data_IF_700054579661
#
_entry.id   IF_700054579661
#
_cell.length_a   1.000
_cell.length_b   1.000
_cell.length_c   1.000
_cell.angle_alpha   90.00
_cell.angle_beta   90.00
_cell.angle_gamma   90.00
#
_symmetry.space_group_name_H-M   'P 1'
#
loop_
_entity.id
_entity.type
_entity.pdbx_description
1 polymer ?
#
# COMPACT_ATOMS: atom_id res chain seq x y z
N UNK A 1 -11.96 -11.29 31.59
CA UNK A 1 -11.23 -12.19 30.82
C UNK A 1 -10.01 -12.82 31.79
N UNK A 2 -9.98 -13.69 32.26
CA UNK A 2 -8.99 -14.41 33.10
C UNK A 2 -8.48 -15.35 32.21
N UNK A 3 -6.96 -15.38 32.64
CA UNK A 3 -6.13 -16.74 31.77
C UNK A 3 -6.76 -16.90 30.49
N UNK A 4 -5.57 -17.81 29.79
CA UNK A 4 -5.65 -19.04 28.49
C UNK A 4 -7.12 -19.00 27.79
N UNK A 5 -8.36 -18.29 28.19
CA UNK A 5 -9.55 -18.92 28.00
C UNK A 5 -10.69 -17.96 27.17
N UNK A 6 -11.21 -17.78 26.41
CA UNK A 6 -12.42 -16.82 25.98
C UNK A 6 -13.63 -17.62 26.16
N UNK A 7 -14.40 -17.16 27.08
CA UNK A 7 -15.81 -17.75 27.48
C UNK A 7 -16.88 -17.01 26.52
N UNK A 8 -17.84 -17.74 25.15
CA UNK A 8 -18.88 -17.42 24.37
C UNK A 8 -19.86 -18.42 24.85
N UNK A 9 -20.76 -16.75 24.49
CA UNK A 9 -22.52 -17.36 25.24
C UNK A 9 -22.96 -18.46 24.97
N UNK A 10 -22.55 -18.89 23.37
CA UNK A 10 -23.35 -20.44 23.30
C UNK A 10 -22.26 -21.57 22.94
N UNK A 11 -20.96 -21.50 23.21
CA UNK A 11 -19.91 -22.44 23.27
C UNK A 11 -19.25 -22.88 24.12
N UNK A 12 -19.32 -21.83 25.84
CA UNK A 12 -18.76 -21.79 26.91
C UNK A 12 -17.27 -21.47 26.48
N UNK A 13 -16.66 -21.74 27.37
CA UNK A 13 -14.94 -21.49 27.60
C UNK A 13 -14.14 -22.03 26.36
N UNK A 14 -13.69 -21.26 25.88
CA UNK A 14 -12.17 -22.24 24.81
C UNK A 14 -11.04 -21.64 24.97
N UNK A 15 -10.26 -22.07 24.61
CA UNK A 15 -8.64 -22.16 24.91
C UNK A 15 -8.42 -21.04 23.92
N UNK A 16 -7.36 -20.04 24.42
CA UNK A 16 -7.15 -19.02 23.09
C UNK A 16 -5.30 -18.69 23.62
N UNK A 17 -4.71 -18.22 22.67
CA UNK A 17 -3.54 -17.99 22.72
C UNK A 17 -3.70 -16.32 22.04
N UNK A 18 -3.04 -15.50 23.00
CA UNK A 18 -3.78 -13.87 22.93
C UNK A 18 -2.32 -13.52 21.75
N UNK A 19 -2.52 -12.63 21.07
CA UNK A 19 -1.33 -12.12 20.46
C UNK A 19 -1.25 -10.91 20.68
N UNK A 20 -2.27 -10.26 21.20
CA UNK A 20 -1.52 -9.04 22.11
C UNK A 20 -2.84 -8.72 22.84
N UNK A 21 -2.50 -7.91 24.31
CA UNK A 21 -3.76 -7.05 24.56
C UNK A 21 -4.83 -6.43 23.82
N UNK A 22 -5.82 -6.29 24.80
CA UNK A 22 -6.83 -6.19 24.00
C UNK A 22 -6.99 -4.30 24.50
N UNK A 23 -7.05 -2.98 23.61
CA UNK A 23 -6.59 -1.75 23.97
C UNK A 23 -8.09 -0.96 24.47
N UNK A 24 -9.07 -1.91 24.64
CA UNK A 24 -10.76 -1.65 25.09
C UNK A 24 -11.08 -2.61 25.16
N UNK A 25 -12.16 -3.07 25.86
CA UNK A 25 -13.45 -3.96 26.05
C UNK A 25 -13.83 -3.68 24.79
N UNK A 26 -13.90 -4.77 24.42
CA UNK A 26 -14.33 -5.63 22.77
C UNK A 26 -15.66 -5.58 23.37
N UNK A 27 -16.97 -4.93 21.81
CA UNK A 27 -18.21 -4.98 21.58
C UNK A 27 -18.85 -6.31 21.12
N UNK A 28 -17.97 -6.88 20.26
CA UNK A 28 -18.32 -8.13 19.81
C UNK A 28 -16.80 -9.06 19.29
N UNK A 29 -17.11 -10.29 19.63
CA UNK A 29 -16.22 -11.36 18.93
C UNK A 29 -16.64 -12.14 17.81
N UNK A 30 -15.62 -12.12 17.14
CA UNK A 30 -16.03 -13.55 15.70
C UNK A 30 -15.11 -14.59 15.73
N UNK A 31 -15.66 -15.41 15.59
CA UNK A 31 -14.67 -16.78 15.04
C UNK A 31 -14.84 -17.02 14.18
N UNK A 32 -13.19 -17.34 13.75
CA UNK A 32 -13.18 -17.37 12.15
C UNK A 32 -12.70 -18.45 11.62
N UNK A 33 -12.87 -19.19 10.42
CA UNK A 33 -11.63 -20.35 10.09
C UNK A 33 -11.68 -20.50 8.53
N UNK A 34 -10.09 -19.85 8.31
CA UNK A 34 -9.85 -20.30 7.39
C UNK A 34 -9.52 -21.10 6.51
N UNK A 35 -9.42 -20.94 5.09
CA UNK A 35 -8.90 -22.35 4.15
C UNK A 35 -8.05 -23.34 4.67
N UNK A 36 -6.94 -22.65 5.28
CA UNK A 36 -5.50 -23.33 5.83
C UNK A 36 -6.40 -24.16 7.08
N UNK A 37 -7.05 -23.88 7.93
CA UNK A 37 -7.93 -24.70 8.77
C UNK A 37 -7.63 -24.18 10.05
N UNK A 38 -7.04 -22.79 10.11
CA UNK A 38 -6.44 -22.06 11.18
C UNK A 38 -7.84 -21.10 11.73
N UNK A 39 -7.68 -21.04 13.03
CA UNK A 39 -8.74 -20.68 13.98
C UNK A 39 -8.45 -19.53 14.55
N UNK A 40 -8.76 -18.29 14.17
CA UNK A 40 -8.82 -16.80 14.36
C UNK A 40 -10.12 -16.23 15.38
N UNK A 41 -10.17 -15.56 16.36
CA UNK A 41 -10.77 -14.86 17.36
C UNK A 41 -10.60 -13.23 16.76
N UNK A 42 -12.01 -12.83 16.31
CA UNK A 42 -11.35 -11.30 15.88
C UNK A 42 -12.29 -10.27 16.50
N UNK A 43 -12.09 -9.82 17.52
CA UNK A 43 -12.14 -8.68 18.59
C UNK A 43 -12.95 -7.11 17.90
N UNK A 44 -13.98 -6.76 17.96
CA UNK A 44 -14.55 -5.30 17.33
C UNK A 44 -13.84 -4.62 19.12
N UNK A 45 -13.22 -3.89 18.61
CA UNK A 45 -12.72 -2.66 19.87
C UNK A 45 -12.90 -1.16 19.34
N UNK A 46 -13.83 -0.52 20.02
CA UNK A 46 -13.19 1.15 19.96
C UNK A 46 -12.57 1.91 20.89
N UNK A 47 -11.69 2.33 20.34
CA UNK A 47 -10.56 3.19 20.42
C UNK A 47 -10.62 4.63 19.76
N UNK A 48 -10.27 5.68 21.20
CA UNK A 48 -10.43 6.84 20.73
C UNK A 48 -8.15 7.20 19.95
N UNK A 49 -8.14 7.51 19.32
CA UNK A 49 -6.41 8.03 18.80
C UNK A 49 -6.40 9.38 18.32
N UNK A 50 -5.28 10.57 18.82
CA UNK A 50 -5.03 11.76 18.67
C UNK A 50 -4.19 11.52 17.11
N UNK A 51 -4.53 12.37 16.31
CA UNK A 51 -4.05 12.49 15.04
C UNK A 51 -2.30 12.95 15.75
N UNK A 52 -1.70 12.31 14.70
CA UNK A 52 0.00 12.99 14.52
C UNK A 52 -0.19 13.89 14.20
N UNK A 53 0.89 14.98 14.78
CA UNK A 53 1.02 16.36 14.28
C UNK A 53 1.56 16.01 12.95
N UNK A 54 1.37 17.47 11.90
CA UNK A 54 1.98 17.21 10.93
C UNK A 54 2.99 18.66 10.60
N UNK A 55 4.21 17.66 10.03
CA UNK A 55 5.57 18.14 10.09
C UNK A 55 5.59 19.27 8.95
N UNK A 56 4.56 19.24 8.17
CA UNK A 56 4.47 19.95 6.95
C UNK A 56 5.01 19.17 5.08
N UNK A 57 5.60 18.24 5.47
CA UNK A 57 6.72 17.36 4.61
C UNK A 57 5.06 16.09 3.76
N UNK A 58 5.63 16.23 2.65
CA UNK A 58 4.94 15.50 1.60
C UNK A 58 6.20 14.72 0.89
N UNK A 59 5.53 13.27 1.01
CA UNK A 59 6.54 12.13 -0.28
C UNK A 59 5.42 11.72 -1.13
N UNK A 60 6.46 11.76 -2.35
CA UNK A 60 5.67 10.92 -3.58
C UNK A 60 5.61 9.31 -3.19
N UNK A 61 4.71 8.67 -4.03
CA UNK A 61 4.91 7.17 -3.84
C UNK A 61 5.11 6.22 -5.14
N UNK A 62 6.13 6.02 -5.67
CA UNK A 62 6.11 5.39 -7.05
C UNK A 62 5.52 4.01 -6.93
N UNK A 63 5.03 2.90 -7.54
CA UNK A 63 4.34 2.24 -7.75
C UNK A 63 4.57 1.31 -8.95
N UNK A 64 6.54 1.26 -9.17
CA UNK A 64 6.72 1.14 -10.84
C UNK A 64 8.05 0.11 -10.21
N UNK A 65 8.39 -0.90 -11.21
CA UNK A 65 9.32 -2.03 -11.37
C UNK A 65 9.51 -2.52 -10.46
N UNK A 66 11.23 -3.46 -10.31
CA UNK A 66 11.64 -4.62 -9.27
C UNK A 66 11.49 -4.59 -8.27
N UNK A 67 11.31 -3.46 -7.84
CA UNK A 67 10.98 -2.74 -5.95
C UNK A 67 9.20 -2.67 -5.88
N UNK A 68 9.01 -2.71 -4.55
CA UNK A 68 7.81 -2.67 -3.95
C UNK A 68 7.23 -1.18 -4.37
N UNK A 69 7.91 -0.36 -4.01
CA UNK A 69 8.04 1.27 -4.10
C UNK A 69 9.02 2.19 -4.08
N UNK A 70 8.90 2.70 -4.56
CA UNK A 70 10.35 3.62 -4.56
C UNK A 70 9.45 5.10 -4.29
N UNK A 71 10.11 5.87 -2.87
CA UNK A 71 9.93 7.26 -2.49
C UNK A 71 10.51 8.27 -3.46
N UNK A 72 9.61 10.29 -3.22
CA UNK A 72 10.48 10.78 -3.63
C UNK A 72 11.84 10.84 -3.30
N UNK A 73 12.19 10.46 -1.96
CA UNK A 73 13.38 10.66 -1.40
C UNK A 73 14.65 9.90 -1.41
N UNK A 74 14.19 9.18 -2.83
CA UNK A 74 15.10 8.31 -3.59
C UNK A 74 15.11 6.84 -2.41
N UNK A 75 14.49 6.41 -1.56
CA UNK A 75 14.02 5.53 -1.11
C UNK A 75 13.32 4.00 -1.72
N UNK A 76 14.61 3.05 -1.97
CA UNK A 76 14.20 1.92 -2.90
C UNK A 76 13.38 1.20 -1.76
N UNK A 77 12.21 0.63 -1.48
CA UNK A 77 11.39 -0.50 -0.92
C UNK A 77 11.35 -1.44 -1.81
N UNK A 78 12.96 -2.85 -1.15
CA UNK A 78 12.15 -3.96 -1.65
C UNK A 78 11.51 -5.15 -0.85
N UNK A 79 10.79 -6.07 -1.71
CA UNK A 79 10.06 -7.10 -0.75
C UNK A 79 10.70 -7.72 -0.05
N UNK A 80 10.56 -8.11 1.01
CA UNK A 80 11.84 -8.96 2.30
C UNK A 80 11.58 -10.40 1.71
N UNK A 81 13.02 -10.58 1.78
CA UNK A 81 13.17 -12.29 1.86
C UNK A 81 12.30 -13.65 2.22
N UNK A 82 11.41 -13.54 3.14
CA UNK A 82 10.42 -13.93 3.87
C UNK A 82 9.04 -14.17 2.88
N UNK A 83 8.69 -12.90 2.18
CA UNK A 83 7.63 -13.21 1.13
C UNK A 83 8.29 -13.62 -0.10
N UNK A 84 9.41 -13.68 -0.43
CA UNK A 84 10.15 -14.41 -1.45
C UNK A 84 9.88 -15.72 -1.07
N UNK A 85 10.25 -15.66 -0.17
CA UNK A 85 10.85 -17.56 0.56
C UNK A 85 8.94 -17.93 0.50
N UNK A 86 8.06 -17.65 0.68
CA UNK A 86 6.41 -17.92 0.80
C UNK A 86 6.60 -18.35 -0.77
N UNK A 87 6.61 -16.95 -1.63
CA UNK A 87 6.34 -17.62 -3.04
C UNK A 87 6.78 -18.81 -3.78
N UNK A 88 7.85 -19.20 -3.50
CA UNK A 88 8.79 -20.12 -3.90
C UNK A 88 7.50 -21.43 -4.00
N UNK A 89 7.60 -21.73 -2.39
CA UNK A 89 6.88 -22.65 -1.63
C UNK A 89 5.78 -22.60 -2.41
N UNK A 90 4.43 -21.76 -2.34
CA UNK A 90 3.00 -21.47 -3.24
C UNK A 90 3.42 -22.22 -4.93
N UNK A 91 4.47 -21.77 -5.32
CA UNK A 91 4.40 -22.10 -6.97
C UNK A 91 5.18 -23.58 -7.12
N UNK A 92 5.94 -24.32 -6.13
CA UNK A 92 6.46 -25.62 -5.94
C UNK A 92 4.77 -26.69 -5.55
N UNK A 93 4.40 -26.38 -4.51
CA UNK A 93 2.72 -27.00 -4.17
C UNK A 93 1.86 -26.84 -5.43
N UNK A 94 1.21 -25.59 -5.98
CA UNK A 94 0.82 -25.57 -6.68
C UNK A 94 0.46 -26.30 -8.06
N UNK A 95 1.73 -26.83 -8.96
CA UNK A 95 1.41 -28.01 -10.00
C UNK A 95 1.51 -29.26 -9.25
N UNK A 96 1.39 -29.51 -8.21
CA UNK A 96 1.65 -31.17 -7.48
C UNK A 96 -0.07 -31.33 -7.62
N UNK A 97 -1.27 -30.19 -7.47
CA UNK A 97 -2.35 -30.42 -6.70
C UNK A 97 -2.83 -30.47 -8.75
N UNK A 98 -2.61 -29.88 -9.58
CA UNK A 98 -3.42 -29.63 -10.73
C UNK A 98 -3.35 -31.34 -11.65
N UNK A 99 -1.90 -31.79 -11.05
CA UNK A 99 -1.51 -33.05 -11.94
C UNK A 99 -2.48 -34.00 -11.30
N UNK A 100 -3.51 -33.86 -10.11
CA UNK A 100 -3.77 -34.94 -9.07
C UNK A 100 -5.46 -35.26 -9.74
N UNK A 101 -5.42 -36.32 -9.50
CA UNK A 101 -7.54 -37.27 -10.10
C UNK A 101 -8.30 -36.45 -8.65
N UNK A 102 -9.41 -35.77 -9.75
CA UNK A 102 -10.10 -35.40 -8.92
C UNK A 102 -11.02 -36.65 -7.85
N UNK A 103 -11.19 -36.18 -6.99
CA UNK A 103 -11.94 -36.98 -5.39
C UNK A 103 -10.47 -37.83 -4.75
N UNK A 104 -9.40 -37.62 -5.38
CA UNK A 104 -8.71 -38.84 -4.68
C UNK A 104 -7.95 -38.56 -3.06
N UNK A 105 -7.80 -39.02 -2.03
CA UNK A 105 -6.91 -38.71 -1.01
C UNK A 105 -6.01 -37.81 -0.87
N UNK A 106 -5.31 -38.24 -2.21
CA UNK A 106 -3.95 -37.58 -1.93
C UNK A 106 -3.86 -36.31 -2.48
N UNK A 107 -5.35 -35.72 -3.51
CA UNK A 107 -5.73 -35.01 -3.59
C UNK A 107 -6.05 -33.67 -2.31
N UNK A 108 -6.86 -34.54 -1.69
CA UNK A 108 -7.28 -33.55 -0.71
C UNK A 108 -6.20 -33.27 0.39
N UNK A 109 -5.33 -33.86 0.69
CA UNK A 109 -4.20 -33.45 0.96
C UNK A 109 -3.50 -32.67 0.68
N UNK A 110 -2.96 -32.44 -0.23
CA UNK A 110 -2.94 -31.19 -1.66
C UNK A 110 -3.35 -29.93 -1.34
N UNK A 111 -4.39 -30.34 -1.47
CA UNK A 111 -5.69 -28.78 -1.09
C UNK A 111 -5.34 -28.31 -0.44
N UNK A 112 -4.94 -28.93 0.81
CA UNK A 112 -4.59 -28.78 2.35
C UNK A 112 -3.48 -28.08 2.04
N UNK A 113 -2.22 -28.18 2.04
CA UNK A 113 -0.96 -28.05 1.91
C UNK A 113 -1.34 -26.52 0.35
N UNK A 114 -2.24 -26.69 -0.39
CA UNK A 114 -2.32 -25.43 -1.31
C UNK A 114 -2.34 -24.01 -0.12
N UNK A 115 -3.31 -24.45 0.28
CA UNK A 115 -3.83 -23.26 1.21
C UNK A 115 -2.91 -22.78 2.35
N UNK A 116 -2.71 -23.44 2.66
CA UNK A 116 -1.64 -23.15 3.95
C UNK A 116 -0.59 -21.94 3.12
N UNK A 117 0.05 -22.82 1.73
CA UNK A 117 1.03 -21.73 1.12
C UNK A 117 0.70 -20.79 0.68
N UNK A 118 -1.04 -20.80 0.11
CA UNK A 118 -1.23 -19.07 0.00
C UNK A 118 -1.47 -18.25 0.99
N UNK A 119 -2.18 -18.99 2.34
CA UNK A 119 -2.00 -18.01 3.57
C UNK A 119 -0.73 -17.81 3.99
N UNK A 120 0.22 -18.77 3.81
CA UNK A 120 1.33 -18.07 4.08
C UNK A 120 2.29 -16.73 3.31
N UNK A 121 1.80 -16.70 1.97
CA UNK A 121 2.04 -15.87 1.12
C UNK A 121 1.09 -14.57 0.99
N UNK A 122 -0.08 -14.92 1.81
CA UNK A 122 -1.24 -13.35 2.09
C UNK A 122 -1.24 -12.84 3.12
N UNK A 123 0.07 -13.79 4.08
CA UNK A 123 0.26 -13.02 5.84
C UNK A 123 1.21 -12.28 5.43
N UNK A 124 2.64 -13.08 5.08
CA UNK A 124 3.36 -12.41 4.51
C UNK A 124 3.26 -11.20 3.56
N UNK A 125 2.73 -10.86 2.45
CA UNK A 125 2.63 -9.67 2.14
C UNK A 125 1.62 -8.65 3.08
N UNK A 126 0.47 -8.69 3.77
CA UNK A 126 -0.27 -8.10 4.87
C UNK A 126 0.54 -7.02 5.69
N UNK A 127 1.55 -8.57 6.13
CA UNK A 127 2.75 -7.71 7.32
C UNK A 127 3.22 -6.58 6.55
N UNK A 128 4.52 -7.00 5.61
CA UNK A 128 5.03 -6.26 4.90
C UNK A 128 4.51 -4.87 4.58
N UNK A 129 3.15 -5.05 4.00
CA UNK A 129 2.35 -3.81 3.60
C UNK A 129 1.44 -2.90 4.51
N UNK A 130 1.25 -4.01 5.91
CA UNK A 130 1.23 -2.65 7.28
C UNK A 130 2.12 -2.33 7.73
N UNK A 131 3.67 -3.00 8.09
CA UNK A 131 4.94 -2.17 8.29
C UNK A 131 5.07 -1.12 7.36
N UNK A 132 4.99 -1.47 6.35
CA UNK A 132 5.33 -0.12 5.44
C UNK A 132 4.59 0.92 5.02
N UNK A 133 3.38 0.87 5.04
CA UNK A 133 2.30 1.82 5.08
C UNK A 133 2.56 2.44 6.97
N UNK A 134 2.36 1.97 7.68
CA UNK A 134 2.50 2.77 9.17
C UNK A 134 3.71 3.34 9.19
N UNK A 135 4.65 3.18 8.81
CA UNK A 135 5.87 3.78 8.36
C UNK A 135 6.39 4.30 7.72
N UNK A 136 5.38 4.99 6.59
CA UNK A 136 5.33 5.90 5.58
C UNK A 136 4.55 6.91 6.45
N UNK A 137 2.95 6.82 7.05
CA UNK A 137 2.14 7.64 7.38
C UNK A 137 2.57 8.11 9.08
N UNK A 138 3.51 7.56 9.87
CA UNK A 138 4.37 8.06 10.75
C UNK A 138 5.57 8.65 10.31
N UNK A 139 6.25 8.89 9.25
CA UNK A 139 7.07 9.43 9.03
C UNK A 139 6.93 10.48 8.30
N UNK A 140 5.75 10.57 7.52
CA UNK A 140 5.58 11.74 6.61
C UNK A 140 4.00 12.34 6.36
N UNK A 141 3.87 13.49 7.33
CA UNK A 141 2.15 14.03 7.55
C UNK A 141 1.50 14.14 5.70
N UNK A 142 2.23 14.14 4.82
CA UNK A 142 1.57 13.82 3.69
C UNK A 142 1.88 12.95 2.56
N UNK A 143 1.12 11.96 2.33
CA UNK A 143 1.20 11.09 1.40
C UNK A 143 0.58 10.69 -0.01
N UNK A 144 1.52 10.97 -0.90
CA UNK A 144 1.16 11.04 -2.58
C UNK A 144 0.92 10.24 -3.01
N UNK A 145 0.14 9.66 -3.18
CA UNK A 145 -0.03 8.38 -4.57
C UNK A 145 -0.99 8.34 -5.51
N UNK A 146 -0.50 7.86 -6.98
CA UNK A 146 -0.67 8.12 -8.32
C UNK A 146 -2.20 6.64 -7.76
N UNK A 147 -2.98 7.08 -8.49
CA UNK A 147 -4.36 6.42 -8.95
C UNK A 147 -3.89 5.23 -10.24
N UNK A 148 -3.10 4.36 -9.92
CA UNK A 148 -2.88 3.39 -11.37
C UNK A 148 -3.89 2.72 -11.17
N UNK A 149 -4.41 2.40 -12.77
CA UNK A 149 -5.71 1.60 -12.96
C UNK A 149 -4.52 -0.39 -12.60
N UNK A 150 -4.77 -0.76 -11.83
CA UNK A 150 -4.40 -2.15 -11.25
C UNK A 150 -5.20 -3.13 -11.54
N UNK A 151 -6.50 -2.94 -12.12
CA UNK A 151 -7.23 -3.87 -12.67
C UNK A 151 -6.78 -4.14 -14.00
N UNK A 152 -6.26 -3.18 -14.93
CA UNK A 152 -5.96 -3.18 -16.49
C UNK A 152 -4.90 -3.63 -16.28
N UNK A 153 -3.42 -3.47 -15.31
CA UNK A 153 -2.50 -4.14 -14.85
C UNK A 153 -2.70 -5.43 -14.50
N UNK A 154 -3.61 -5.68 -14.16
CA UNK A 154 -3.65 -7.38 -13.66
C UNK A 154 -4.13 -7.80 -15.00
N UNK A 155 -4.75 -8.08 -16.38
CA UNK A 155 -4.79 -8.12 -17.10
C UNK A 155 -4.01 -8.45 -18.49
N UNK A 156 -2.70 -7.86 -17.90
CA UNK A 156 -0.91 -7.74 -18.73
C UNK A 156 -0.50 -8.83 -18.72
N UNK A 157 0.21 -9.76 -19.70
CA UNK A 157 0.73 -11.15 -19.68
C UNK A 157 2.21 -11.15 -18.42
N UNK A 158 2.74 -9.49 -18.67
CA UNK A 158 4.12 -8.90 -18.09
C UNK A 158 4.11 -8.85 -16.25
N UNK A 159 5.63 -8.41 -15.68
CA UNK A 159 5.56 -8.81 -14.44
C UNK A 159 4.66 -8.11 -13.41
N UNK A 160 3.94 -6.95 -13.87
CA UNK A 160 2.88 -6.24 -13.32
C UNK A 160 2.01 -7.19 -12.33
N UNK A 161 1.93 -8.29 -12.91
CA UNK A 161 0.39 -9.54 -11.97
C UNK A 161 0.97 -9.59 -10.74
N UNK A 162 2.28 -10.31 -10.52
CA UNK A 162 2.31 -10.17 -9.01
C UNK A 162 2.37 -8.93 -7.73
N UNK A 163 3.15 -7.88 -8.51
CA UNK A 163 3.14 -6.71 -7.88
C UNK A 163 1.72 -5.65 -7.81
N UNK A 164 1.16 -5.82 -8.55
CA UNK A 164 0.01 -5.12 -8.71
C UNK A 164 -1.27 -5.16 -7.79
N UNK A 165 -1.00 -6.74 -7.28
CA UNK A 165 -1.87 -7.40 -6.31
C UNK A 165 -1.69 -6.53 -4.89
N UNK A 166 -0.38 -6.18 -4.71
CA UNK A 166 0.38 -5.38 -3.54
C UNK A 166 -0.03 -4.29 -3.85
N UNK A 167 -0.25 -3.56 -4.34
CA UNK A 167 -0.44 -2.30 -4.87
C UNK A 167 -1.58 -1.76 -4.30
N UNK A 168 -2.87 -2.33 -4.89
CA UNK A 168 -4.26 -2.09 -4.11
C UNK A 168 -4.40 -1.99 -2.99
N UNK A 169 -3.90 -3.10 -2.31
CA UNK A 169 -3.82 -3.44 -0.75
C UNK A 169 -2.93 -2.43 -0.25
N UNK A 170 -2.00 -1.75 -0.43
CA UNK A 170 -0.84 -0.75 0.15
C UNK A 170 -1.56 0.53 -0.08
N UNK A 171 -2.76 0.99 -1.18
CA UNK A 171 -3.54 2.26 -1.50
C UNK A 171 -4.46 2.18 -0.33
N UNK A 172 -5.43 1.05 0.02
CA UNK A 172 -5.74 0.75 0.91
C UNK A 172 -5.82 0.94 2.52
N UNK A 173 -4.17 0.31 2.82
CA UNK A 173 -4.00 0.48 3.70
C UNK A 173 -2.78 1.86 4.03
N UNK A 174 -2.77 2.59 3.38
CA UNK A 174 -2.33 4.29 3.56
C UNK A 174 -4.00 4.81 3.75
N UNK A 175 -4.63 4.84 2.87
CA UNK A 175 -6.08 5.39 3.39
C UNK A 175 -6.70 5.28 4.55
N UNK A 176 -6.86 4.34 4.67
CA UNK A 176 -7.51 3.76 6.37
C UNK A 176 -6.28 4.59 7.51
N UNK A 177 -5.15 4.42 7.41
CA UNK A 177 -4.05 5.01 8.27
C UNK A 177 -4.02 6.52 7.96
N UNK A 178 -4.22 6.88 6.89
CA UNK A 178 -4.42 8.53 6.96
C UNK A 178 -5.44 8.76 7.88
N UNK A 179 -6.56 8.06 7.76
CA UNK A 179 -8.12 8.18 8.25
C UNK A 179 -7.88 8.65 10.25
N UNK A 180 -6.99 7.07 9.94
CA UNK A 180 -6.85 7.35 11.80
C UNK A 180 -5.81 7.48 12.31
N UNK A 181 -4.81 7.95 11.42
CA UNK A 181 -3.38 8.58 12.21
C UNK A 181 -3.84 10.47 11.69
N UNK A 182 -4.41 11.00 10.93
CA UNK A 182 -4.34 12.07 10.75
C UNK A 182 -3.60 12.87 9.07
N UNK A 183 -2.61 12.35 8.98
CA UNK A 183 -1.91 12.86 7.60
C UNK A 183 -2.70 13.16 6.66
N UNK A 184 -2.66 14.39 5.86
CA UNK A 184 -3.27 14.50 4.75
C UNK A 184 -2.91 13.47 3.62
N UNK A 185 -3.94 12.61 3.62
CA UNK A 185 -3.80 11.73 1.91
C UNK A 185 -4.49 12.04 0.82
N UNK A 186 -3.48 12.34 0.05
CA UNK A 186 -3.73 13.22 -1.69
C UNK A 186 -3.51 11.89 -2.31
N UNK A 187 -4.95 11.28 -3.34
CA UNK A 187 -4.63 10.49 -4.03
C UNK A 187 -4.82 11.68 -5.45
N UNK A 188 -3.87 11.63 -6.47
CA UNK A 188 -3.71 11.91 -7.66
C UNK A 188 -4.58 11.29 -8.42
N UNK A 189 -5.45 12.17 -9.34
CA UNK A 189 -6.10 11.68 -10.41
C UNK A 189 -5.49 11.08 -11.54
N UNK A 190 -6.08 9.69 -11.87
CA UNK A 190 -5.26 9.18 -13.58
C UNK A 190 -5.46 9.90 -14.54
N UNK A 191 -6.13 10.93 -14.63
CA UNK A 191 -6.04 11.67 -15.76
C UNK A 191 -5.93 13.05 -16.02
N UNK A 192 -4.68 13.37 -14.71
CA UNK A 192 -4.12 14.45 -14.53
C UNK A 192 -2.87 14.07 -15.44
N UNK A 193 -2.08 14.69 -16.23
CA UNK A 193 -1.02 14.96 -17.03
C UNK A 193 0.47 14.75 -16.88
N UNK A 194 0.39 14.82 -15.64
CA UNK A 194 1.62 14.69 -14.26
C UNK A 194 2.87 13.89 -14.61
N UNK A 195 2.90 13.00 -15.71
CA UNK A 195 3.91 11.85 -16.11
C UNK A 195 4.75 12.46 -17.80
N UNK A 196 3.67 13.85 -17.89
CA UNK A 196 3.83 14.75 -19.09
C UNK A 196 4.71 16.01 -19.12
N UNK A 197 4.12 16.37 -17.72
CA UNK A 197 4.99 17.30 -17.01
C UNK A 197 5.27 17.69 -16.00
N UNK A 198 6.91 18.13 -16.14
CA UNK A 198 8.10 18.57 -15.48
C UNK A 198 8.30 19.17 -13.63
N UNK A 199 8.52 19.05 -12.94
CA UNK A 199 8.23 18.55 -11.36
C UNK A 199 8.26 19.96 -11.00
N UNK A 200 9.36 20.82 -11.53
CA UNK A 200 9.43 22.11 -11.05
C UNK A 200 8.50 23.18 -11.53
N UNK A 201 8.32 22.95 -13.03
CA UNK A 201 7.50 23.93 -14.15
C UNK A 201 6.03 23.61 -14.20
N UNK A 202 5.68 22.37 -14.56
CA UNK A 202 4.23 21.63 -15.23
C UNK A 202 4.39 21.81 -16.40
N UNK A 203 5.18 21.95 -17.17
CA UNK A 203 5.28 21.53 -18.49
C UNK A 203 5.24 20.70 -19.40
N UNK A 204 4.62 20.38 -20.49
CA UNK A 204 4.05 19.09 -20.56
C UNK A 204 4.80 18.38 -22.05
N UNK A 205 5.64 17.77 -21.53
CA UNK A 205 6.69 17.00 -22.79
C UNK A 205 5.99 15.82 -23.51
N UNK A 206 4.95 15.63 -23.69
CA UNK A 206 4.69 14.33 -24.24
C UNK A 206 5.01 13.08 -23.81
N UNK A 207 4.76 12.12 -24.73
CA UNK A 207 5.07 10.37 -23.63
C UNK A 207 6.54 10.29 -24.11
N UNK A 208 6.73 9.99 -22.99
CA UNK A 208 8.43 9.39 -22.69
C UNK A 208 8.77 8.24 -22.38
N UNK A 209 9.69 7.62 -23.01
CA UNK A 209 10.06 6.45 -23.12
C UNK A 209 10.32 5.48 -21.88
N UNK A 210 9.95 4.34 -21.53
CA UNK A 210 9.75 3.84 -20.45
C UNK A 210 11.01 4.03 -19.28
N UNK A 211 12.50 3.61 -20.16
CA UNK A 211 13.88 3.50 -19.51
C UNK A 211 14.19 5.54 -19.26
N UNK A 212 13.51 6.86 -19.58
CA UNK A 212 13.60 7.46 -18.55
C UNK A 212 13.11 7.79 -17.41
N UNK A 213 11.58 6.94 -17.47
CA UNK A 213 10.52 7.31 -16.54
C UNK A 213 11.31 7.32 -15.17
N UNK A 214 12.65 6.79 -15.27
CA UNK A 214 12.84 5.91 -13.38
C UNK A 214 13.13 6.78 -12.54
N UNK A 215 13.38 8.37 -12.79
CA UNK A 215 14.00 9.36 -12.05
C UNK A 215 13.11 11.14 -11.85
N UNK A 216 12.80 11.12 -12.93
CA UNK A 216 12.50 12.65 -12.78
C UNK A 216 10.95 12.54 -13.34
N UNK A 217 10.01 11.40 -13.60
CA UNK A 217 8.64 11.89 -13.43
C UNK A 217 7.75 10.82 -12.68
N UNK A 218 7.68 10.63 -11.43
CA UNK A 218 7.42 10.52 -10.82
C UNK A 218 6.07 11.18 -10.18
N UNK A 219 4.55 11.24 -10.40
CA UNK A 219 3.80 12.38 -10.89
C UNK A 219 3.60 12.26 -9.27
N UNK A 220 3.74 11.43 -8.34
CA UNK A 220 3.49 12.01 -6.64
C UNK A 220 4.63 12.56 -6.15
N UNK A 221 6.14 12.34 -6.65
CA UNK A 221 7.31 13.02 -6.22
C UNK A 221 6.73 14.80 -6.90
N UNK A 222 6.57 14.95 -8.11
CA UNK A 222 5.96 16.01 -8.34
C UNK A 222 5.72 17.03 -7.31
N UNK A 223 4.24 16.50 -7.24
CA UNK A 223 2.99 17.16 -6.54
C UNK A 223 3.62 17.28 -4.96
N UNK A 224 4.79 16.14 -4.54
CA UNK A 224 5.29 16.20 -3.19
C UNK A 224 6.10 17.41 -3.16
N UNK A 225 6.73 17.42 -4.12
CA UNK A 225 7.89 18.79 -3.81
C UNK A 225 7.49 19.80 -3.64
N UNK A 226 6.10 19.97 -4.79
CA UNK A 226 4.91 21.40 -5.08
C UNK A 226 4.64 21.42 -3.22
N UNK A 227 4.16 20.44 -2.80
CA UNK A 227 3.71 20.72 -1.31
C UNK A 227 4.49 21.15 -0.36
N UNK A 228 5.60 20.41 -0.39
CA UNK A 228 7.09 20.64 0.38
C UNK A 228 7.31 22.37 0.16
N UNK A 229 7.43 22.56 -1.15
CA UNK A 229 7.98 24.02 -1.66
C UNK A 229 6.94 25.36 -1.12
N UNK A 230 5.78 25.21 -1.84
CA UNK A 230 4.72 25.90 -0.93
C UNK A 230 3.81 26.04 -0.28
N UNK A 231 4.26 25.01 1.25
CA UNK A 231 3.16 24.87 2.38
C UNK A 231 1.50 24.20 2.39
N UNK A 232 1.31 23.39 3.00
CA UNK A 232 -0.11 22.89 2.55
C UNK A 232 -1.45 23.60 2.55
N UNK A 233 -1.59 24.57 2.90
CA UNK A 233 -2.68 25.87 2.20
C UNK A 233 -2.67 26.10 1.06
N UNK A 234 -1.55 26.05 -0.03
CA UNK A 234 -1.86 26.16 -1.09
C UNK A 234 -2.69 25.58 -2.21
N UNK A 235 -3.70 25.25 -2.15
CA UNK A 235 -4.49 24.35 -2.65
C UNK A 235 -5.79 24.41 -2.88
N UNK A 236 -6.30 25.82 -2.26
CA UNK A 236 -7.96 25.82 -2.51
C UNK A 236 -8.17 26.61 -3.94
N UNK A 237 -7.01 26.98 -4.65
CA UNK A 237 -6.87 27.60 -6.23
C UNK A 237 -7.20 26.88 -6.95
N UNK A 238 -7.13 25.67 -7.43
CA UNK A 238 -7.10 24.81 -8.40
C UNK A 238 -8.86 24.62 -9.36
N UNK A 239 -9.25 26.03 -8.82
CA UNK A 239 -10.45 25.76 -10.32
C UNK A 239 -10.24 26.95 -11.22
N UNK A 240 -10.23 26.21 -12.33
CA UNK A 240 -10.60 27.01 -13.61
C UNK A 240 -10.30 28.43 -13.09
N UNK A 241 -8.82 29.27 -14.11
CA UNK A 241 -9.22 30.38 -15.04
C UNK A 241 -7.92 31.26 -14.70
N UNK A 242 -7.16 31.11 -15.87
CA UNK A 242 -5.89 32.01 -16.02
C UNK A 242 -6.00 33.49 -15.28
N UNK A 243 -4.24 33.79 -14.93
CA UNK A 243 -4.16 35.18 -14.81
C UNK A 243 -3.00 35.22 -14.69
N UNK A 244 -1.88 36.03 -15.07
CA UNK A 244 -0.69 36.65 -14.66
C UNK A 244 -0.32 37.21 -13.63
N UNK A 245 0.69 37.06 -12.79
CA UNK A 245 1.82 37.86 -11.81
C UNK A 245 2.76 36.79 -11.20
N UNK A 246 3.84 36.89 -11.52
CA UNK A 246 4.88 38.33 -10.81
C UNK A 246 5.37 37.95 -9.80
N UNK A 247 6.66 38.03 -9.08
CA UNK A 247 7.73 38.02 -8.94
C UNK A 247 8.63 38.08 -7.42
N UNK A 248 9.61 36.98 -7.87
CA UNK A 248 10.90 37.36 -7.27
C UNK A 248 11.62 36.22 -6.31
N UNK A 249 12.21 35.35 -6.41
CA UNK A 249 13.73 35.23 -5.70
C UNK A 249 14.75 34.14 -6.62
N UNK A 250 16.04 34.26 -6.27
CA UNK A 250 17.18 33.81 -6.61
C UNK A 250 17.31 32.47 -7.30
N UNK A 251 18.09 33.06 -8.60
CA UNK A 251 19.18 32.54 -9.08
C UNK A 251 19.61 31.10 -9.00
N UNK A 252 19.89 30.45 -9.50
CA UNK A 252 20.84 29.01 -9.83
C UNK A 252 19.99 27.70 -10.59
N UNK A 253 18.79 27.97 -12.32
CA UNK A 253 18.70 27.00 -12.71
C UNK A 253 18.96 27.99 -13.69
N UNK A 254 19.34 27.16 -14.96
CA UNK A 254 19.45 27.49 -16.41
C UNK A 254 18.14 27.47 -17.17
N UNK A 255 17.14 28.12 -18.10
CA UNK A 255 16.43 28.08 -18.72
C UNK A 255 16.17 27.69 -19.68
N UNK A 256 15.69 26.71 -19.93
CA UNK A 256 15.43 25.61 -21.19
C UNK A 256 15.12 25.93 -22.00
N UNK A 257 16.21 26.98 -23.31
CA UNK A 257 14.96 27.43 -24.42
C UNK A 257 14.10 26.53 -25.31
N UNK A 258 13.51 26.84 -26.22
CA UNK A 258 12.75 26.16 -26.76
C UNK A 258 12.94 25.30 -27.49
#
# INVERSE_FOLDING_TARGET
>A
MEGETLRLTKVGSIPITWSRDLPATPSSVTIIKDGAGRRFASFAVQVERPPLESNGRAVGIDLGGAALTVTSDGEKIVPPQLLRSAGKRLQRVQPSLSRKVRGANNRFKDRFRLAEARAKVSDSRLDVLHKLSTRLIRKTPTVVLEDLNVAGMMQNRKQARSMAAGWRMLRTLLEYKADLYGPAWKGISRWEPTSQAGSTCGHSDGKKPFRVRAAWNIRAAGLAERLNACGAEGLTGLSASGSKAATHLNQGVQPCTA
#
